data_IF_656315195573
#
_entry.id   IF_656315195573
#
_cell.length_a   1.000
_cell.length_b   1.000
_cell.length_c   1.000
_cell.angle_alpha   90.00
_cell.angle_beta   90.00
_cell.angle_gamma   90.00
#
_symmetry.space_group_name_H-M   'P 1'
#
loop_
_entity.id
_entity.type
_entity.pdbx_description
1 polymer ?
#
# COMPACT_ATOMS: atom_id res chain seq x y z
N UNK A 1 -41.10 -62.08 13.27
CA UNK A 1 -42.58 -60.50 13.43
C UNK A 1 -41.55 -59.28 13.47
N UNK A 2 -41.54 -58.31 13.07
CA UNK A 2 -41.88 -57.73 11.57
C UNK A 2 -40.78 -57.20 11.07
N UNK A 3 -40.36 -56.95 9.66
CA UNK A 3 -39.67 -56.13 8.61
C UNK A 3 -40.77 -55.25 8.04
N UNK A 4 -40.93 -54.10 8.38
CA UNK A 4 -41.00 -52.97 7.74
C UNK A 4 -40.42 -51.77 7.72
N UNK A 5 -39.09 -51.33 7.45
CA UNK A 5 -39.37 -50.77 5.32
C UNK A 5 -39.62 -48.97 5.90
N UNK A 6 -38.58 -48.33 5.66
CA UNK A 6 -38.53 -46.93 5.05
C UNK A 6 -37.08 -45.84 5.34
N UNK A 7 -35.93 -46.53 4.68
CA UNK A 7 -35.58 -45.77 3.58
C UNK A 7 -35.09 -44.27 3.50
N UNK A 8 -34.11 -43.95 2.89
CA UNK A 8 -33.34 -42.55 3.17
C UNK A 8 -32.91 -41.99 4.39
N UNK A 9 -31.19 -42.14 4.42
CA UNK A 9 -30.75 -41.16 3.64
C UNK A 9 -29.13 -41.45 3.52
N UNK A 10 -28.32 -42.46 2.41
CA UNK A 10 -27.01 -42.10 2.50
C UNK A 10 -26.08 -41.07 2.72
N UNK A 11 -25.59 -40.66 3.87
CA UNK A 11 -24.83 -39.66 3.88
C UNK A 11 -23.38 -39.96 4.41
N UNK A 12 -22.95 -40.44 3.41
CA UNK A 12 -21.09 -40.71 3.47
C UNK A 12 -20.70 -39.42 4.37
N UNK A 13 -19.94 -39.82 5.33
CA UNK A 13 -19.06 -39.44 6.00
C UNK A 13 -17.49 -39.51 4.90
N UNK A 14 -17.43 -38.20 4.12
CA UNK A 14 -16.59 -37.81 3.40
C UNK A 14 -15.43 -37.33 4.31
N UNK A 15 -14.98 -38.27 5.02
CA UNK A 15 -13.57 -37.65 5.30
C UNK A 15 -12.62 -36.81 4.47
N UNK A 16 -13.07 -35.32 4.56
CA UNK A 16 -12.47 -34.26 3.62
C UNK A 16 -11.43 -33.39 4.69
N UNK A 17 -10.32 -34.51 4.30
CA UNK A 17 -8.82 -33.84 4.68
C UNK A 17 -8.83 -33.37 3.58
N UNK A 18 -9.74 -31.87 3.65
CA UNK A 18 -9.63 -30.73 2.66
C UNK A 18 -8.26 -30.04 2.77
N UNK A 19 -7.18 -30.76 1.89
CA UNK A 19 -6.11 -29.50 1.32
C UNK A 19 -5.77 -28.26 1.91
N UNK A 20 -4.60 -28.61 2.88
CA UNK A 20 -4.00 -27.85 3.06
C UNK A 20 -3.36 -26.98 1.65
N UNK A 21 -4.11 -26.40 1.20
CA UNK A 21 -3.29 -25.39 0.42
C UNK A 21 -2.31 -24.90 0.41
N UNK A 22 -0.72 -25.53 -0.08
CA UNK A 22 0.70 -25.48 0.07
C UNK A 22 0.43 -23.82 -1.03
N UNK A 23 0.39 -22.78 -0.48
CA UNK A 23 0.66 -21.99 -0.98
C UNK A 23 2.19 -21.93 -0.86
N UNK A 24 3.12 -21.88 -1.88
CA UNK A 24 4.32 -22.07 -2.00
C UNK A 24 4.50 -20.49 -2.57
N UNK A 25 5.84 -19.90 -2.56
CA UNK A 25 6.31 -18.41 -2.94
C UNK A 25 5.41 -17.87 -3.32
N UNK A 26 4.90 -16.95 -2.92
CA UNK A 26 4.35 -15.52 -3.45
C UNK A 26 5.98 -15.05 -3.50
N UNK A 27 6.18 -14.31 -4.82
CA UNK A 27 7.80 -14.06 -4.54
C UNK A 27 8.03 -12.92 -3.88
N UNK A 28 9.01 -13.69 -2.89
CA UNK A 28 9.81 -12.61 -2.02
C UNK A 28 10.80 -11.80 -3.05
N UNK A 29 10.20 -10.67 -3.46
CA UNK A 29 10.81 -9.71 -4.63
C UNK A 29 11.62 -9.00 -3.56
N UNK A 30 12.94 -9.68 -2.96
CA UNK A 30 13.97 -8.45 -2.54
C UNK A 30 13.98 -7.08 -3.07
N UNK A 31 13.45 -5.99 -2.43
CA UNK A 31 13.59 -5.02 -3.27
C UNK A 31 15.03 -4.38 -3.19
N UNK A 32 15.37 -3.64 -4.18
CA UNK A 32 16.95 -3.51 -4.43
C UNK A 32 17.45 -2.33 -2.70
N UNK A 33 18.67 -2.63 -2.48
CA UNK A 33 18.52 -1.94 -1.31
C UNK A 33 18.79 -0.75 -1.09
N UNK A 34 18.54 0.24 -2.11
CA UNK A 34 18.28 2.05 -2.44
C UNK A 34 17.03 1.85 -1.90
N UNK A 35 15.67 0.73 -1.65
CA UNK A 35 14.39 1.20 -1.20
C UNK A 35 14.24 0.98 0.38
N UNK A 36 14.87 0.15 0.78
CA UNK A 36 15.26 0.16 1.73
C UNK A 36 15.58 1.67 2.90
N UNK A 37 14.93 2.47 3.27
CA UNK A 37 15.27 3.80 3.90
C UNK A 37 15.28 2.92 5.60
N UNK A 38 16.67 2.96 5.51
CA UNK A 38 16.97 2.96 7.37
C UNK A 38 17.89 4.19 7.11
N UNK A 39 18.28 4.54 8.64
CA UNK A 39 18.88 6.14 9.01
C UNK A 39 20.57 6.24 8.33
N UNK A 40 20.91 5.07 8.40
CA UNK A 40 22.20 4.99 8.28
C UNK A 40 21.91 5.06 6.36
N UNK A 41 20.76 4.46 5.70
CA UNK A 41 20.95 4.55 4.15
C UNK A 41 20.79 5.71 3.90
N UNK A 42 19.99 6.86 4.43
CA UNK A 42 19.59 8.22 4.80
C UNK A 42 20.79 8.89 4.63
N UNK A 43 21.65 9.20 5.49
CA UNK A 43 22.90 9.20 6.28
C UNK A 43 23.99 9.03 5.09
N UNK A 44 23.92 8.41 4.27
CA UNK A 44 24.79 7.62 3.21
C UNK A 44 24.46 8.22 1.95
N UNK A 45 23.55 7.85 1.43
CA UNK A 45 23.20 8.04 0.19
C UNK A 45 22.74 10.16 -0.03
N UNK A 46 23.85 10.36 -0.72
CA UNK A 46 23.87 11.96 -1.02
C UNK A 46 22.94 11.22 -2.01
N UNK A 47 21.59 10.78 -1.96
CA UNK A 47 20.26 10.59 -3.33
C UNK A 47 19.74 11.72 -3.29
N UNK A 48 20.19 12.38 -4.57
CA UNK A 48 20.17 13.80 -4.98
C UNK A 48 18.19 13.52 -5.50
N UNK A 49 17.88 12.64 -5.35
CA UNK A 49 16.50 12.70 -5.87
C UNK A 49 15.38 13.39 -5.10
N UNK A 50 15.63 13.32 -3.40
CA UNK A 50 14.59 14.25 -2.72
C UNK A 50 15.14 15.56 -2.64
N UNK A 51 15.98 15.92 -3.06
CA UNK A 51 16.13 17.29 -3.19
C UNK A 51 16.47 17.83 -4.35
N UNK A 52 15.91 17.17 -5.36
CA UNK A 52 15.62 17.58 -6.76
C UNK A 52 13.94 17.46 -7.18
N UNK A 53 13.09 18.22 -7.65
CA UNK A 53 12.16 18.80 -8.20
C UNK A 53 11.74 17.38 -9.09
N UNK A 54 10.77 16.51 -8.99
CA UNK A 54 10.46 15.51 -9.27
C UNK A 54 9.96 15.82 -10.65
N UNK A 55 9.83 14.62 -11.94
CA UNK A 55 9.88 15.16 -13.28
C UNK A 55 7.79 14.71 -13.30
N UNK A 56 7.43 15.66 -13.91
CA UNK A 56 5.74 15.64 -14.90
C UNK A 56 6.05 14.43 -15.65
N UNK A 57 5.09 13.16 -15.50
CA UNK A 57 5.05 12.41 -16.47
C UNK A 57 3.58 13.18 -17.50
N UNK A 58 3.94 12.39 -18.77
CA UNK A 58 3.14 12.52 -19.78
C UNK A 58 1.94 11.27 -20.02
N UNK A 59 0.98 11.68 -20.37
CA UNK A 59 -0.26 10.41 -21.13
C UNK A 59 -0.05 10.51 -22.64
N UNK A 60 0.15 8.95 -23.29
CA UNK A 60 -0.89 7.85 -22.18
C UNK A 60 0.94 7.71 -21.49
N UNK A 61 1.20 7.16 -20.17
CA UNK A 61 1.45 6.52 -19.47
C UNK A 61 2.69 5.12 -19.83
N UNK A 62 4.02 5.63 -20.28
CA UNK A 62 4.93 4.54 -20.76
C UNK A 62 5.07 3.25 -19.90
N UNK A 63 5.41 2.22 -20.34
CA UNK A 63 5.87 0.61 -19.50
C UNK A 63 6.50 1.23 -18.86
N UNK A 64 7.51 2.06 -18.27
CA UNK A 64 8.00 2.16 -17.58
C UNK A 64 7.53 3.27 -16.43
N UNK A 65 6.85 4.21 -16.81
CA UNK A 65 5.59 4.70 -15.51
C UNK A 65 5.09 4.02 -14.78
N UNK A 66 4.63 2.91 -15.92
CA UNK A 66 3.82 1.82 -14.61
C UNK A 66 4.53 0.54 -13.75
N UNK A 67 5.82 0.43 -14.46
CA UNK A 67 6.52 -0.12 -13.66
C UNK A 67 6.68 0.81 -12.31
N UNK A 68 7.41 1.71 -12.16
CA UNK A 68 7.24 2.75 -11.75
C UNK A 68 6.19 2.87 -10.36
N UNK A 69 5.44 2.90 -11.19
CA UNK A 69 3.68 3.09 -10.12
C UNK A 69 4.03 1.59 -9.47
N UNK A 70 4.11 0.16 -9.71
CA UNK A 70 3.85 -0.69 -9.36
C UNK A 70 4.88 -1.24 -8.13
N UNK A 71 6.46 -0.28 -8.41
CA UNK A 71 7.32 -0.32 -7.50
C UNK A 71 6.82 0.18 -5.88
N UNK A 72 6.41 1.61 -6.66
CA UNK A 72 5.99 2.57 -5.58
C UNK A 72 4.80 1.81 -4.37
N UNK A 73 3.32 1.62 -5.17
CA UNK A 73 2.70 1.02 -5.09
C UNK A 73 3.08 -0.59 -3.28
N UNK A 74 4.03 -1.46 -4.35
CA UNK A 74 4.30 -2.73 -3.62
C UNK A 74 5.46 -1.89 -2.49
N UNK A 75 5.70 -0.89 -2.37
CA UNK A 75 6.80 -0.53 -1.50
C UNK A 75 5.81 0.20 -0.14
N UNK A 76 4.65 1.07 -0.87
CA UNK A 76 3.72 1.71 0.40
C UNK A 76 3.17 0.29 1.25
N UNK A 77 2.68 -0.53 0.56
CA UNK A 77 2.04 -1.88 0.81
C UNK A 77 3.16 -2.58 2.27
N UNK A 78 4.69 -2.46 1.97
CA UNK A 78 5.12 -3.18 2.63
C UNK A 78 5.52 -2.06 3.97
N UNK A 79 5.36 -0.70 4.56
CA UNK A 79 5.62 -0.41 5.20
C UNK A 79 4.69 -0.38 6.36
N UNK A 80 4.98 -0.38 7.41
CA UNK A 80 3.74 -0.43 8.89
C UNK A 80 4.00 0.99 9.21
N UNK A 81 2.61 1.46 9.27
CA UNK A 81 2.37 2.75 9.82
C UNK A 81 2.64 4.01 8.90
N UNK A 82 2.65 4.17 7.15
CA UNK A 82 2.82 5.00 6.65
C UNK A 82 1.09 5.21 6.15
N UNK A 83 0.97 6.49 6.14
CA UNK A 83 0.11 7.38 5.91
C UNK A 83 0.42 7.62 4.18
N UNK A 84 1.63 7.94 3.41
CA UNK A 84 1.76 8.24 2.15
C UNK A 84 3.36 8.01 1.97
N UNK A 85 3.86 8.02 0.96
CA UNK A 85 4.94 7.89 0.14
C UNK A 85 5.13 8.12 -1.21
N UNK A 86 5.94 9.00 -1.32
CA UNK A 86 6.30 9.45 -2.83
C UNK A 86 7.56 8.84 -3.80
N UNK A 87 7.16 9.07 -4.75
CA UNK A 87 8.18 8.52 -5.95
C UNK A 87 9.92 8.58 -5.70
N UNK A 88 9.86 9.78 -5.23
CA UNK A 88 11.07 10.50 -4.99
C UNK A 88 11.92 9.63 -3.82
N UNK A 89 10.83 9.00 -2.49
CA UNK A 89 11.88 8.99 -1.47
C UNK A 89 12.16 7.37 -1.30
N UNK A 90 11.78 6.89 -2.66
CA UNK A 90 12.60 5.69 -3.09
C UNK A 90 13.41 6.05 -4.46
N UNK A 91 14.30 6.51 -4.71
CA UNK A 91 15.04 6.88 -6.07
C UNK A 91 14.09 7.10 -7.18
N UNK A 92 12.89 7.24 -6.86
CA UNK A 92 12.41 7.38 -8.46
C UNK A 92 11.97 9.26 -8.60
N UNK A 93 12.35 9.50 -9.70
CA UNK A 93 12.25 10.90 -9.63
C UNK A 93 11.44 11.47 -10.60
N UNK A 94 10.07 11.38 -9.91
CA UNK A 94 8.86 11.28 -10.87
C UNK A 94 7.51 11.70 -10.01
N UNK A 95 6.65 12.82 -10.38
CA UNK A 95 5.54 13.22 -9.65
C UNK A 95 4.64 12.23 -9.87
N UNK A 96 4.88 11.56 -8.21
CA UNK A 96 3.58 10.57 -7.89
C UNK A 96 3.63 10.24 -6.65
N UNK A 97 2.49 10.07 -5.96
CA UNK A 97 2.51 9.66 -4.55
C UNK A 97 1.78 8.96 -4.41
N UNK A 98 1.21 8.26 -3.47
CA UNK A 98 0.42 6.74 -2.83
C UNK A 98 0.19 7.58 -1.49
N UNK A 99 -0.96 7.44 -0.91
CA UNK A 99 -1.64 7.74 0.10
C UNK A 99 -2.43 6.77 0.78
N UNK A 100 -3.11 6.84 1.65
CA UNK A 100 -4.57 6.66 2.64
C UNK A 100 -4.44 7.09 4.03
N UNK A 101 -5.82 7.22 4.69
CA UNK A 101 -5.90 7.56 5.52
C UNK A 101 -7.31 6.79 5.72
N UNK A 102 -6.79 5.90 6.60
CA UNK A 102 -8.10 5.13 6.73
C UNK A 102 -8.88 5.47 8.43
N UNK A 103 -10.18 4.63 8.10
CA UNK A 103 -11.02 5.27 9.21
C UNK A 103 -10.94 3.98 10.85
N UNK A 104 -9.86 4.81 11.44
CA UNK A 104 -9.16 3.87 12.52
C UNK A 104 -9.66 4.46 14.00
N UNK A 105 -10.18 3.58 14.54
CA UNK A 105 -10.36 4.18 16.03
C UNK A 105 -9.47 4.86 17.24
N UNK A 106 -8.75 3.75 17.17
CA UNK A 106 -7.20 4.35 17.47
C UNK A 106 -6.93 5.38 17.70
N UNK A 107 -6.45 6.10 16.00
CA UNK A 107 -6.05 6.48 15.62
C UNK A 107 -6.78 8.12 16.08
N UNK A 108 -8.10 8.01 15.73
CA UNK A 108 -8.67 9.25 16.00
C UNK A 108 -9.13 9.33 17.60
N UNK A 109 -8.10 7.92 18.60
CA UNK A 109 -8.06 8.96 20.07
C UNK A 109 -7.28 10.01 20.13
N UNK A 110 -6.42 9.47 19.43
CA UNK A 110 -5.00 10.70 19.04
C UNK A 110 -5.05 11.50 18.19
N UNK A 111 -6.18 11.42 17.14
CA UNK A 111 -6.41 12.80 16.16
C UNK A 111 -8.03 12.88 16.17
N UNK A 112 -8.57 13.36 17.43
CA UNK A 112 -9.92 13.57 17.10
C UNK A 112 -10.24 14.47 15.83
N UNK A 113 -8.82 15.29 15.48
CA UNK A 113 -9.43 16.55 14.44
C UNK A 113 -9.80 15.98 13.30
N UNK A 114 -9.14 14.32 13.04
CA UNK A 114 -9.03 13.98 11.83
C UNK A 114 -10.99 13.26 11.00
N UNK A 115 -11.39 13.76 10.55
CA UNK A 115 -12.81 13.94 10.21
C UNK A 115 -12.75 13.12 8.65
N UNK A 116 -11.66 13.64 7.68
CA UNK A 116 -11.78 13.28 6.49
C UNK A 116 -11.08 11.96 6.38
N UNK A 117 -11.36 11.00 5.69
CA UNK A 117 -10.66 9.77 5.15
C UNK A 117 -10.62 9.71 3.77
N UNK A 118 -9.52 8.41 3.52
CA UNK A 118 -9.04 8.38 1.63
C UNK A 118 -8.79 6.77 1.53
N UNK A 119 -9.41 6.46 1.17
CA UNK A 119 -8.77 5.09 0.75
C UNK A 119 -7.55 4.66 -0.36
N UNK A 120 -6.86 3.90 -0.63
CA UNK A 120 -5.70 4.15 -0.65
C UNK A 120 -5.23 4.54 -2.42
N UNK A 121 -4.76 5.63 -2.40
CA UNK A 121 -4.75 6.20 -3.62
C UNK A 121 -3.79 6.65 -4.06
N UNK A 122 -3.42 6.33 -5.65
CA UNK A 122 -2.57 7.18 -6.39
C UNK A 122 -2.31 8.23 -7.08
N UNK A 123 -1.88 9.35 -6.99
CA UNK A 123 -1.94 10.93 -7.95
C UNK A 123 -0.57 10.63 -8.36
N UNK A 124 -0.78 11.42 -10.14
CA UNK A 124 0.31 11.37 -11.26
C UNK A 124 0.32 13.22 -11.13
N UNK A 125 1.19 13.49 -10.93
CA UNK A 125 1.34 14.99 -11.40
C UNK A 125 0.32 15.62 -10.68
N UNK A 126 0.34 15.65 -9.24
CA UNK A 126 -1.00 16.44 -8.39
C UNK A 126 -0.41 17.66 -8.13
N UNK A 127 -1.47 18.63 -8.14
CA UNK A 127 -1.04 19.97 -7.55
C UNK A 127 -2.02 20.43 -6.72
N UNK A 128 -1.38 21.71 -5.40
CA UNK A 128 -1.95 21.90 -4.42
C UNK A 128 -2.73 23.31 -4.60
N UNK A 129 -3.97 24.30 -4.38
CA UNK A 129 -4.07 25.00 -3.97
C UNK A 129 -5.03 25.28 -2.69
N UNK A 130 -4.07 25.86 -1.88
CA UNK A 130 -5.17 26.34 -0.58
C UNK A 130 -6.16 26.80 -1.31
N UNK A 131 -7.61 26.21 -0.39
CA UNK A 131 -9.25 26.93 -0.50
C UNK A 131 -9.26 28.02 0.49
N UNK A 132 -8.21 28.04 1.25
CA UNK A 132 -8.55 29.80 2.10
C UNK A 132 -7.24 29.99 2.95
N UNK A 133 -6.93 30.79 3.69
CA UNK A 133 -5.44 30.97 4.08
C UNK A 133 -5.41 31.28 5.70
N UNK A 134 -6.38 30.19 6.24
CA UNK A 134 -6.09 29.44 7.57
C UNK A 134 -5.36 28.54 7.68
N UNK A 135 -4.02 28.27 8.48
CA UNK A 135 -3.44 27.70 8.99
C UNK A 135 -3.42 26.37 10.42
N UNK A 136 -2.61 25.34 10.34
CA UNK A 136 -2.83 24.94 11.57
C UNK A 136 -1.23 24.45 11.54
N UNK A 137 -0.95 24.13 12.80
CA UNK A 137 0.96 24.00 13.56
C UNK A 137 -0.08 22.82 14.12
N UNK A 138 1.32 21.54 13.93
CA UNK A 138 1.17 20.11 14.19
C UNK A 138 2.06 18.99 13.84
N UNK A 139 2.42 18.32 14.66
CA UNK A 139 3.45 17.30 14.40
C UNK A 139 3.23 16.53 13.40
N UNK A 140 4.14 16.66 12.38
CA UNK A 140 4.49 15.52 10.91
C UNK A 140 5.55 14.95 11.35
#
# INVERSE_FOLDING_TARGET
>A
MSKLKTALLLTAIIFITGCKSNMKNEHNISLPQYVTLNTQTLNSSEDKTIRIKAKTLNFPLSSEDLRDISILEKKYDQEENCAGLAAPQIGISKCIIIFAVHEDAELKKWRPDLKDTMPKTIWINPSYKPIGIDKHEDYE
#
